data_IF_110003160036
#
_entry.id   IF_110003160036
#
_cell.length_a   1.000
_cell.length_b   1.000
_cell.length_c   1.000
_cell.angle_alpha   90.00
_cell.angle_beta   90.00
_cell.angle_gamma   90.00
#
_symmetry.space_group_name_H-M   'P 1'
#
loop_
_entity.id
_entity.type
_entity.pdbx_description
1 polymer ?
#
# COMPACT_ATOMS: atom_id res chain seq x y z
N UNK A 1 9.27 43.98 -29.19
CA UNK A 1 8.44 43.98 -28.26
C UNK A 1 7.71 42.18 -28.15
N UNK A 2 8.51 40.93 -28.14
CA UNK A 2 8.03 39.88 -28.68
C UNK A 2 9.34 38.90 -27.97
N UNK A 3 9.50 39.06 -26.70
CA UNK A 3 10.13 38.14 -26.40
C UNK A 3 9.61 38.06 -24.81
N UNK A 4 8.50 38.62 -24.13
CA UNK A 4 8.14 38.78 -22.69
C UNK A 4 6.84 37.87 -22.79
N UNK A 5 6.42 37.56 -23.69
CA UNK A 5 4.75 36.35 -23.70
C UNK A 5 5.48 35.28 -23.69
N UNK A 6 6.47 34.86 -23.72
CA UNK A 6 7.11 33.34 -23.98
C UNK A 6 8.02 33.28 -22.60
N UNK A 7 8.50 33.78 -21.78
CA UNK A 7 9.01 33.91 -20.15
C UNK A 7 7.85 33.39 -19.35
N UNK A 8 6.58 34.37 -19.90
CA UNK A 8 5.51 34.46 -18.81
C UNK A 8 4.66 33.13 -18.63
N UNK A 9 4.63 32.36 -19.97
CA UNK A 9 4.44 31.53 -20.26
C UNK A 9 4.79 30.47 -19.22
N UNK A 10 5.80 29.65 -19.49
CA UNK A 10 6.54 28.98 -18.55
C UNK A 10 6.80 28.94 -17.09
N UNK A 11 7.07 30.30 -16.25
CA UNK A 11 6.70 30.71 -14.98
C UNK A 11 5.11 30.19 -14.55
N UNK A 12 4.43 30.71 -15.16
CA UNK A 12 2.71 30.18 -15.02
C UNK A 12 2.44 28.48 -15.53
N UNK A 13 3.35 27.66 -16.25
CA UNK A 13 2.92 26.34 -16.18
C UNK A 13 3.77 25.39 -14.51
N UNK A 14 5.39 26.10 -14.77
CA UNK A 14 5.78 25.48 -13.23
C UNK A 14 5.04 25.89 -11.73
N UNK A 15 4.46 27.07 -11.76
CA UNK A 15 3.70 27.54 -10.68
C UNK A 15 2.41 26.55 -10.29
N UNK A 16 1.61 25.93 -11.38
CA UNK A 16 0.79 25.09 -11.79
C UNK A 16 0.99 23.77 -11.11
N UNK A 17 1.85 23.28 -11.97
CA UNK A 17 2.69 21.86 -11.66
C UNK A 17 2.88 21.85 -9.81
N UNK A 18 3.75 22.82 -9.44
CA UNK A 18 3.64 22.92 -7.79
C UNK A 18 2.61 22.91 -7.25
N UNK A 19 1.99 23.24 -7.71
CA UNK A 19 0.35 23.40 -6.93
C UNK A 19 -0.24 22.15 -6.56
N UNK A 20 -0.39 21.30 -8.00
CA UNK A 20 -0.51 20.23 -8.42
C UNK A 20 -0.08 19.10 -7.66
N UNK A 21 1.55 19.03 -7.70
CA UNK A 21 1.97 18.68 -6.91
C UNK A 21 2.01 18.57 -5.19
N UNK A 22 1.82 19.83 -4.51
CA UNK A 22 1.55 20.17 -3.26
C UNK A 22 0.08 19.28 -2.97
N UNK A 23 -0.73 19.79 -3.86
CA UNK A 23 -1.98 18.93 -3.44
C UNK A 23 -2.26 17.61 -3.58
N UNK A 24 -1.29 16.72 -4.51
CA UNK A 24 -0.79 15.41 -4.48
C UNK A 24 -0.44 14.87 -3.17
N UNK A 25 0.93 15.40 -2.79
CA UNK A 25 1.41 15.41 -1.07
C UNK A 25 0.50 15.68 -0.40
N UNK A 26 -0.43 16.25 -0.02
CA UNK A 26 -1.21 16.95 0.75
C UNK A 26 -2.56 15.56 0.92
N UNK A 27 -2.93 15.02 0.11
CA UNK A 27 -4.11 14.13 -0.16
C UNK A 27 -3.35 12.81 0.55
N UNK A 28 -2.05 12.31 -0.48
CA UNK A 28 -1.09 11.33 0.37
C UNK A 28 -0.82 11.32 1.95
N UNK A 29 -0.52 12.42 2.04
CA UNK A 29 -0.17 12.41 3.29
C UNK A 29 -0.83 12.36 4.84
N UNK A 30 -2.17 12.94 3.89
CA UNK A 30 -2.91 12.93 4.82
C UNK A 30 -3.77 11.55 5.21
N UNK A 31 -4.00 10.11 4.15
CA UNK A 31 -4.34 9.09 4.02
C UNK A 31 -3.38 8.76 4.75
N UNK A 32 -2.07 8.83 4.68
CA UNK A 32 -0.94 7.64 5.12
C UNK A 32 -0.63 8.10 6.95
N UNK A 33 -1.01 9.74 7.41
CA UNK A 33 -1.15 10.28 8.99
C UNK A 33 -2.78 9.54 9.22
N UNK A 34 -3.87 9.72 8.93
CA UNK A 34 -5.05 9.33 9.00
C UNK A 34 -5.60 11.04 9.32
N UNK A 35 -5.00 12.12 9.08
CA UNK A 35 -4.90 13.97 8.91
C UNK A 35 -6.05 14.27 8.60
N UNK A 36 -7.14 15.80 8.77
CA UNK A 36 -7.51 16.22 7.87
C UNK A 36 -6.52 16.63 6.63
N UNK A 37 -7.45 16.90 5.53
CA UNK A 37 -6.68 17.29 4.62
C UNK A 37 -6.97 19.08 4.68
N UNK A 38 -5.73 19.54 4.04
CA UNK A 38 -6.00 21.25 3.89
C UNK A 38 -6.77 21.08 2.84
N UNK A 39 -8.11 22.22 3.14
CA UNK A 39 -9.49 21.86 1.59
C UNK A 39 -8.60 23.10 0.64
N UNK A 40 -9.18 22.73 -0.42
CA UNK A 40 -8.65 23.30 -1.89
C UNK A 40 -9.26 23.08 -3.00
N UNK A 41 -9.68 24.32 -3.30
CA UNK A 41 -10.57 24.78 -4.48
C UNK A 41 -10.75 24.32 -5.85
N UNK A 42 -11.48 23.21 -6.15
CA UNK A 42 -11.30 22.64 -7.03
C UNK A 42 -11.25 23.42 -8.95
N UNK A 43 -11.48 24.32 -8.92
CA UNK A 43 -11.42 25.51 -10.24
C UNK A 43 -10.19 25.74 -10.43
N UNK A 44 -9.16 25.36 -9.87
CA UNK A 44 -7.96 25.82 -9.77
C UNK A 44 -6.86 24.57 -10.85
N UNK A 45 -7.24 23.87 -10.81
CA UNK A 45 -6.58 22.34 -11.71
C UNK A 45 -5.94 22.81 -12.48
N UNK A 46 -4.79 22.38 -13.02
CA UNK A 46 -3.97 22.38 -14.43
C UNK A 46 -4.63 21.22 -15.12
N UNK A 47 -5.32 21.06 -15.83
CA UNK A 47 -5.82 20.05 -16.84
C UNK A 47 -4.28 20.43 -17.54
N UNK A 48 -3.48 19.79 -17.73
CA UNK A 48 -2.72 19.52 -18.04
C UNK A 48 -2.78 19.23 -20.18
N UNK A 49 -2.45 19.66 -20.83
CA UNK A 49 -2.09 19.16 -22.22
C UNK A 49 -0.99 17.85 -22.14
N UNK A 50 -1.68 16.80 -21.80
CA UNK A 50 -0.91 15.26 -21.87
C UNK A 50 0.34 15.11 -22.76
N UNK A 51 -0.14 15.69 -23.72
CA UNK A 51 1.04 15.82 -24.92
C UNK A 51 2.53 16.15 -25.35
N UNK A 52 3.26 16.41 -23.94
CA UNK A 52 4.24 16.59 -23.78
C UNK A 52 5.17 15.27 -23.03
N UNK A 53 6.00 14.45 -23.88
CA UNK A 53 6.57 13.41 -23.06
C UNK A 53 7.53 13.96 -22.38
N UNK A 54 8.23 14.78 -22.48
CA UNK A 54 9.24 15.52 -21.40
C UNK A 54 8.69 15.88 -20.05
N UNK A 55 7.61 15.98 -19.86
CA UNK A 55 6.52 16.46 -18.71
C UNK A 55 6.11 15.19 -17.76
N UNK A 56 7.50 14.81 -16.95
CA UNK A 56 7.01 13.81 -16.48
C UNK A 56 6.36 13.79 -15.19
N UNK A 57 5.78 15.36 -14.51
CA UNK A 57 5.40 15.45 -13.54
C UNK A 57 3.33 15.32 -13.67
N UNK A 58 3.34 15.22 -15.31
CA UNK A 58 2.25 14.92 -15.73
C UNK A 58 1.56 13.65 -15.16
N UNK A 59 2.42 12.68 -15.40
CA UNK A 59 2.35 10.82 -15.14
C UNK A 59 1.58 10.98 -13.58
N UNK A 60 2.58 11.63 -12.75
CA UNK A 60 2.51 11.74 -11.33
C UNK A 60 0.74 12.56 -10.94
N UNK A 61 0.89 13.83 -11.54
CA UNK A 61 -0.59 14.30 -11.20
C UNK A 61 -1.78 13.75 -12.08
N UNK A 62 -1.42 13.12 -13.31
CA UNK A 62 -2.52 11.78 -13.91
C UNK A 62 -3.50 11.14 -12.79
N UNK A 63 -2.64 10.79 -11.57
CA UNK A 63 -2.76 9.98 -10.89
C UNK A 63 -3.71 10.24 -9.36
N UNK A 64 -4.07 11.80 -9.38
CA UNK A 64 -4.70 12.61 -7.97
C UNK A 64 -6.04 12.34 -8.53
N UNK A 65 -7.04 12.41 -9.44
CA UNK A 65 -8.28 11.97 -9.83
C UNK A 65 -8.82 10.60 -8.71
N UNK A 66 -8.12 9.76 -9.43
CA UNK A 66 -7.88 8.27 -8.86
C UNK A 66 -7.35 8.12 -7.02
N UNK A 67 -6.75 9.01 -6.81
CA UNK A 67 -6.14 8.94 -5.19
C UNK A 67 -7.24 9.89 -4.25
N UNK A 68 -7.58 10.74 -5.17
CA UNK A 68 -9.37 11.53 -4.52
C UNK A 68 -10.21 10.78 -3.86
N UNK A 69 -10.73 9.77 -5.55
CA UNK A 69 -11.59 8.44 -5.63
C UNK A 69 -11.48 7.63 -4.58
N UNK A 70 -10.55 7.47 -3.75
CA UNK A 70 -9.64 6.42 -3.14
C UNK A 70 -9.79 7.01 -1.45
N UNK A 71 -10.79 8.18 -1.09
CA UNK A 71 -11.27 8.51 -0.08
C UNK A 71 -11.88 7.23 1.10
N UNK A 72 -10.68 7.72 2.46
CA UNK A 72 -11.57 6.28 3.57
C UNK A 72 -12.76 6.81 3.72
N UNK A 73 -12.61 8.18 4.20
CA UNK A 73 -14.05 8.44 3.94
C UNK A 73 -15.71 8.14 3.61
N UNK A 74 -14.94 7.97 2.15
CA UNK A 74 -16.30 7.59 1.04
C UNK A 74 -16.51 5.92 1.29
N UNK A 75 -17.58 5.43 1.38
CA UNK A 75 -17.46 4.30 0.69
C UNK A 75 -17.59 3.46 -0.68
N UNK A 76 -17.15 2.77 -0.47
CA UNK A 76 -16.34 2.58 -2.47
C UNK A 76 -16.70 0.92 -2.93
N UNK A 77 -17.79 1.01 -3.56
CA UNK A 77 -18.11 -0.63 -3.97
C UNK A 77 -17.15 -1.18 -4.68
N UNK A 78 -17.17 -2.83 -4.36
CA UNK A 78 -15.90 -3.63 -5.24
C UNK A 78 -15.71 -3.89 -6.26
N UNK A 79 -16.87 -3.63 -7.29
CA UNK A 79 -16.75 -3.61 -8.27
C UNK A 79 -16.09 -2.14 -8.95
N UNK A 80 -16.43 -0.53 -8.19
CA UNK A 80 -15.64 0.42 -8.64
C UNK A 80 -13.63 0.73 -8.28
N UNK A 81 -13.82 -0.60 -7.60
CA UNK A 81 -12.42 -1.19 -7.04
C UNK A 81 -11.57 -1.58 -8.07
N UNK A 82 -12.79 -2.46 -8.66
CA UNK A 82 -11.67 -3.55 -10.06
C UNK A 82 -11.53 -2.91 -11.17
N UNK A 83 -12.69 -1.71 -11.57
CA UNK A 83 -12.32 -0.96 -12.68
C UNK A 83 -11.11 0.17 -12.48
N UNK A 84 -11.26 1.19 -11.28
CA UNK A 84 -9.86 1.63 -10.86
C UNK A 84 -8.56 0.78 -10.69
N UNK A 85 -8.38 -0.60 -10.25
CA UNK A 85 -7.59 -1.39 -10.60
C UNK A 85 -6.84 -1.26 -12.17
N UNK A 86 -8.27 -1.24 -12.97
CA UNK A 86 -7.69 -1.82 -14.46
C UNK A 86 -7.64 -0.43 -15.00
N UNK A 87 -8.26 0.58 -14.33
CA UNK A 87 -7.39 2.06 -15.36
C UNK A 87 -6.22 2.42 -14.93
N UNK A 88 -5.66 2.11 -13.53
CA UNK A 88 -4.25 2.57 -12.96
C UNK A 88 -2.99 1.22 -13.53
N UNK A 89 -3.67 0.14 -14.05
CA UNK A 89 -3.10 -0.55 -14.87
C UNK A 89 -2.37 -0.41 -16.37
N UNK A 90 -3.58 0.20 -16.82
CA UNK A 90 -3.44 1.06 -18.08
C UNK A 90 -2.84 2.02 -18.22
N UNK A 91 -2.38 2.74 -17.31
CA UNK A 91 -1.46 4.09 -17.43
C UNK A 91 -0.11 3.79 -17.96
N UNK A 92 0.46 4.53 -18.69
CA UNK A 92 1.89 4.66 -18.83
C UNK A 92 2.42 5.56 -17.77
N UNK A 93 3.63 5.34 -17.03
CA UNK A 93 4.43 5.69 -16.37
C UNK A 93 5.75 5.61 -16.28
N UNK A 94 6.76 6.15 -17.08
CA UNK A 94 7.61 6.02 -17.60
C UNK A 94 8.95 6.37 -16.77
N UNK A 95 8.44 7.31 -15.64
CA UNK A 95 9.63 7.77 -14.73
C UNK A 95 9.50 7.20 -13.29
N UNK A 96 10.67 6.45 -13.07
CA UNK A 96 11.23 5.86 -11.64
C UNK A 96 10.20 6.60 -10.41
N UNK A 97 9.74 7.54 -10.49
CA UNK A 97 9.13 8.60 -9.27
C UNK A 97 7.92 8.20 -9.57
N UNK A 98 7.16 8.50 -10.64
CA UNK A 98 6.14 8.50 -11.54
C UNK A 98 5.24 6.92 -11.08
N UNK A 99 6.13 5.49 -11.98
CA UNK A 99 6.03 4.48 -11.40
C UNK A 99 5.68 4.05 -9.94
N UNK A 100 6.50 4.76 -8.76
CA UNK A 100 6.52 4.00 -7.74
C UNK A 100 5.05 4.83 -7.32
N UNK A 101 4.81 5.95 -7.59
CA UNK A 101 3.12 6.27 -6.96
C UNK A 101 1.75 5.39 -7.78
N UNK A 102 2.02 5.19 -8.93
CA UNK A 102 1.40 3.97 -9.68
C UNK A 102 1.18 2.95 -8.51
N UNK A 103 2.24 2.59 -8.52
CA UNK A 103 2.36 1.42 -7.44
C UNK A 103 1.76 1.12 -6.08
N UNK A 104 2.19 2.23 -5.59
CA UNK A 104 1.88 2.81 -4.23
C UNK A 104 0.13 2.74 -3.92
N UNK A 105 -0.50 3.29 -5.52
CA UNK A 105 -1.88 3.36 -5.23
C UNK A 105 -3.00 2.15 -5.52
N UNK A 106 -2.09 1.18 -6.59
CA UNK A 106 -2.17 -0.25 -6.80
C UNK A 106 -2.58 -1.23 -5.41
N UNK A 107 -1.33 -0.75 -4.38
CA UNK A 107 -1.32 -1.53 -3.62
C UNK A 107 -2.60 -0.72 -2.42
N UNK A 108 -2.70 0.30 -2.63
CA UNK A 108 -4.18 0.50 -1.86
C UNK A 108 -5.25 0.06 -2.44
N UNK A 109 -5.38 0.06 -3.84
CA UNK A 109 -6.47 -0.43 -4.28
C UNK A 109 -6.59 -2.32 -3.78
N UNK A 110 -5.88 -2.78 -4.01
CA UNK A 110 -5.49 -4.10 -4.01
C UNK A 110 -5.85 -4.64 -2.28
N UNK A 111 -5.41 -3.73 -1.46
CA UNK A 111 -5.55 -3.87 0.20
C UNK A 111 -7.27 -3.83 0.45
N UNK A 112 -7.97 -3.24 -0.53
CA UNK A 112 -9.24 -2.85 -0.16
C UNK A 112 -10.15 -4.41 -0.93
N UNK A 113 -9.74 -4.62 -2.06
CA UNK A 113 -10.41 -5.47 -2.80
C UNK A 113 -10.01 -6.84 -2.10
N UNK A 114 -9.34 -6.85 -1.19
CA UNK A 114 -8.70 -8.54 -0.58
C UNK A 114 -9.42 -8.07 -0.05
N UNK A 115 -10.09 -7.09 1.49
CA UNK A 115 -10.87 -6.88 2.80
C UNK A 115 -11.72 -7.01 2.51
N UNK A 116 -12.12 -6.71 0.81
CA UNK A 116 -13.77 -7.44 0.77
C UNK A 116 -13.93 -8.52 0.66
N UNK A 117 -13.00 -9.53 -0.12
CA UNK A 117 -12.69 -10.95 -0.63
C UNK A 117 -13.10 -11.01 -2.10
N UNK A 118 -12.97 -9.63 -2.78
CA UNK A 118 -13.50 -9.84 -4.43
C UNK A 118 -12.40 -10.57 -5.02
N UNK A 119 -12.45 -11.09 -6.00
CA UNK A 119 -11.54 -12.38 -6.60
C UNK A 119 -11.21 -11.02 -8.06
N UNK A 120 -10.06 -11.17 -8.11
CA UNK A 120 -9.30 -10.71 -9.22
C UNK A 120 -8.75 -11.94 -10.25
N UNK A 121 -9.65 -11.53 -11.21
CA UNK A 121 -8.98 -12.10 -12.65
C UNK A 121 -7.56 -13.05 -12.95
N UNK A 122 -7.22 -13.81 -13.26
CA UNK A 122 -5.90 -13.73 -13.67
C UNK A 122 -5.19 -12.81 -14.55
N UNK A 123 -5.43 -12.73 -15.00
CA UNK A 123 -4.94 -11.40 -16.19
C UNK A 123 -4.62 -10.34 -15.27
N UNK A 124 -5.46 -10.02 -14.64
CA UNK A 124 -5.65 -8.50 -14.02
C UNK A 124 -3.56 -8.88 -12.63
N UNK A 125 -4.19 -10.42 -12.05
CA UNK A 125 -3.04 -10.53 -11.02
C UNK A 125 -1.64 -10.06 -12.26
N UNK A 126 -1.80 -11.00 -13.23
CA UNK A 126 -0.17 -10.61 -13.98
C UNK A 126 0.16 -9.38 -14.43
N UNK A 127 -0.85 -8.83 -14.37
CA UNK A 127 -0.67 -7.27 -14.61
C UNK A 127 0.08 -6.63 -13.50
N UNK A 128 -0.49 -6.72 -12.33
CA UNK A 128 -0.36 -6.62 -10.90
C UNK A 128 1.01 -6.78 -10.68
N UNK A 129 1.53 -8.16 -10.80
CA UNK A 129 3.29 -9.14 -10.52
C UNK A 129 3.78 -8.09 -11.38
N UNK A 130 3.45 -8.01 -12.86
CA UNK A 130 4.18 -6.98 -13.97
C UNK A 130 4.93 -5.71 -13.44
N UNK A 131 3.59 -5.04 -13.00
CA UNK A 131 3.95 -3.61 -11.95
C UNK A 131 5.00 -3.75 -10.98
N UNK A 132 4.51 -4.64 -10.25
CA UNK A 132 5.51 -5.28 -9.13
C UNK A 132 6.61 -5.15 -9.41
N UNK A 133 7.50 -6.06 -10.25
CA UNK A 133 8.63 -6.04 -11.07
C UNK A 133 8.76 -5.22 -11.02
N UNK A 134 8.41 -4.09 -11.89
CA UNK A 134 8.73 -2.84 -12.13
C UNK A 134 9.37 -1.91 -11.44
N UNK A 135 7.93 -1.85 -10.17
CA UNK A 135 8.42 -0.97 -9.52
C UNK A 135 9.72 -1.36 -8.38
N UNK A 136 10.14 -2.24 -8.23
CA UNK A 136 10.80 -3.29 -7.52
C UNK A 136 12.24 -2.37 -8.37
N UNK A 137 12.08 -2.58 -9.82
CA UNK A 137 13.41 -2.22 -10.43
C UNK A 137 13.78 -0.38 -10.29
N UNK A 138 12.66 0.26 -10.63
CA UNK A 138 12.86 1.79 -10.26
C UNK A 138 13.00 1.39 -9.07
N UNK A 139 12.65 1.33 -7.94
CA UNK A 139 13.21 1.74 -6.61
C UNK A 139 14.69 1.41 -6.22
N UNK A 140 15.30 0.30 -7.43
CA UNK A 140 16.78 0.47 -6.82
C UNK A 140 17.75 1.17 -7.81
N UNK A 141 17.11 1.71 -8.96
CA UNK A 141 17.18 2.76 -9.59
C UNK A 141 17.58 3.96 -8.80
N UNK A 142 16.13 4.61 -8.30
CA UNK A 142 15.91 5.61 -7.05
C UNK A 142 17.07 5.50 -6.23
N UNK A 143 17.31 4.71 -5.64
CA UNK A 143 18.46 4.48 -4.19
C UNK A 143 19.94 4.35 -5.01
N UNK A 144 20.49 3.92 -6.00
CA UNK A 144 21.38 4.02 -7.26
C UNK A 144 21.98 5.02 -7.05
N UNK A 145 21.01 6.20 -7.45
CA UNK A 145 20.85 7.59 -8.36
C UNK A 145 20.97 8.27 -7.12
N UNK A 146 20.86 8.10 -5.51
CA UNK A 146 20.63 9.05 -4.73
C UNK A 146 19.87 10.23 -4.64
N UNK A 147 18.68 9.57 -5.24
CA UNK A 147 17.63 10.36 -5.54
C UNK A 147 15.77 9.88 -4.45
N UNK A 148 16.25 10.24 -3.48
CA UNK A 148 15.15 10.06 -2.45
C UNK A 148 14.20 10.24 -3.07
N UNK A 149 13.13 9.15 -2.88
CA UNK A 149 11.44 9.50 -3.22
C UNK A 149 10.63 9.07 -2.18
N UNK A 150 9.79 9.62 -1.40
CA UNK A 150 9.19 9.49 -0.46
C UNK A 150 8.51 8.07 -0.48
N UNK A 151 8.27 7.50 -1.37
CA UNK A 151 7.61 5.86 -1.42
C UNK A 151 8.80 4.44 -1.77
N UNK A 152 10.07 4.61 -1.84
CA UNK A 152 11.33 3.90 -2.16
C UNK A 152 11.08 2.74 -1.42
N UNK A 153 11.08 2.80 -0.27
CA UNK A 153 10.69 2.21 1.26
C UNK A 153 9.60 1.69 1.37
N UNK A 154 8.68 2.60 1.44
CA UNK A 154 6.66 2.23 1.71
C UNK A 154 6.81 1.18 0.55
N UNK A 155 6.74 1.27 -0.58
CA UNK A 155 6.73 0.53 -1.66
C UNK A 155 7.09 -0.93 -1.48
N UNK A 156 8.43 -1.29 -1.33
CA UNK A 156 8.67 -2.75 -1.50
C UNK A 156 8.31 -3.25 -0.63
N UNK A 157 8.48 -2.96 0.75
CA UNK A 157 8.14 -3.67 1.62
C UNK A 157 6.25 -4.07 2.05
N UNK A 158 5.59 -3.03 1.59
CA UNK A 158 4.18 -3.35 0.72
C UNK A 158 4.35 -4.42 -0.35
N UNK A 159 5.36 -4.61 -1.27
CA UNK A 159 5.31 -5.36 -2.46
C UNK A 159 5.24 -6.71 -1.64
N UNK A 160 6.31 -7.02 -0.57
CA UNK A 160 6.79 -8.48 0.14
C UNK A 160 5.38 -8.72 0.82
N UNK A 161 4.88 -7.74 1.67
CA UNK A 161 3.34 -8.50 2.22
C UNK A 161 2.22 -8.67 1.16
N UNK A 162 2.21 -8.11 0.06
CA UNK A 162 0.78 -9.12 -1.13
C UNK A 162 1.74 -9.93 -1.45
N UNK A 163 2.99 -10.21 -1.69
CA UNK A 163 3.10 -11.48 -2.58
C UNK A 163 2.69 -12.34 -1.04
N UNK A 164 3.18 -12.62 -0.44
CA UNK A 164 2.60 -13.58 0.80
C UNK A 164 1.36 -13.60 1.22
N UNK A 165 0.37 -12.46 0.61
CA UNK A 165 -1.15 -12.83 0.64
C UNK A 165 -1.24 -13.45 -0.49
N UNK A 166 -1.13 -13.20 -1.39
CA UNK A 166 -1.14 -13.63 -2.85
C UNK A 166 -0.83 -15.35 -3.02
N UNK A 167 -0.27 -15.24 -2.33
CA UNK A 167 0.28 -16.80 -1.65
C UNK A 167 0.41 -17.88 -3.39
N UNK A 168 0.10 -17.01 -4.15
CA UNK A 168 0.59 -18.01 -5.48
C UNK A 168 1.87 -18.13 -5.73
N UNK A 169 2.36 -19.26 -6.97
CA UNK A 169 3.67 -19.65 -7.28
C UNK A 169 4.07 -18.88 -8.30
N UNK A 170 3.46 -17.65 -8.81
CA UNK A 170 3.80 -16.75 -9.64
C UNK A 170 4.03 -15.32 -8.73
N UNK A 171 3.47 -15.00 -7.51
CA UNK A 171 4.25 -14.08 -6.70
C UNK A 171 4.73 -14.30 -5.90
N UNK A 172 5.06 -15.90 -5.25
CA UNK A 172 6.06 -16.20 -4.55
C UNK A 172 7.52 -16.20 -5.05
N UNK A 173 7.47 -16.52 -6.51
CA UNK A 173 8.91 -16.32 -7.22
C UNK A 173 9.29 -14.95 -7.51
N UNK A 174 8.39 -13.77 -6.93
CA UNK A 174 9.05 -12.17 -6.97
C UNK A 174 9.48 -11.82 -5.57
N UNK A 175 9.50 -13.08 -4.75
CA UNK A 175 10.00 -12.50 -3.05
C UNK A 175 11.34 -12.32 -3.13
N UNK A 176 12.16 -13.21 -3.70
CA UNK A 176 13.45 -12.84 -3.27
C UNK A 176 13.90 -11.50 -3.93
N UNK A 177 13.34 -11.12 -5.31
CA UNK A 177 13.81 -9.91 -5.72
C UNK A 177 13.30 -8.78 -5.11
N UNK A 178 11.94 -8.21 -4.46
CA UNK A 178 11.27 -7.37 -2.92
C UNK A 178 11.70 -7.58 -2.50
N UNK A 179 12.60 -8.65 -1.11
CA UNK A 179 13.57 -8.39 -0.55
C UNK A 179 14.80 -8.25 -0.47
N UNK A 180 15.69 -8.24 -1.37
CA UNK A 180 16.55 -7.88 -2.28
C UNK A 180 16.60 -6.57 -2.17
N UNK A 181 15.42 -6.23 -2.44
CA UNK A 181 15.06 -4.66 -3.08
C UNK A 181 14.99 -3.84 -1.67
N UNK A 182 14.16 -4.31 -0.90
CA UNK A 182 13.95 -3.85 0.59
C UNK A 182 15.72 -3.70 1.46
N UNK A 183 16.59 -4.64 1.40
CA UNK A 183 17.73 -4.99 1.79
C UNK A 183 18.73 -3.38 1.46
N UNK A 184 18.54 -3.45 0.23
CA UNK A 184 19.80 -2.59 -0.49
C UNK A 184 18.98 -1.31 -0.10
N UNK A 185 17.70 -0.88 -0.04
CA UNK A 185 16.95 0.85 0.75
C UNK A 185 17.15 0.76 1.94
N UNK A 186 17.58 -0.70 2.54
CA UNK A 186 17.86 -0.42 4.40
C UNK A 186 19.55 -0.34 4.18
N UNK A 187 20.14 -0.68 3.42
CA UNK A 187 21.66 -0.58 3.63
C UNK A 187 22.07 1.16 2.86
N UNK A 188 21.06 1.65 2.47
CA UNK A 188 20.76 3.00 2.11
C UNK A 188 20.57 4.12 3.12
N UNK A 189 19.58 3.90 3.37
CA UNK A 189 18.98 4.57 4.61
C UNK A 189 18.70 3.58 5.85
N UNK A 190 20.16 4.22 6.74
CA UNK A 190 20.41 3.48 7.93
C UNK A 190 19.72 3.96 9.11
N UNK A 191 18.17 3.76 8.77
CA UNK A 191 17.40 4.51 10.04
C UNK A 191 16.97 3.07 10.83
N UNK A 192 16.71 3.12 11.97
CA UNK A 192 15.82 2.20 13.10
C UNK A 192 14.78 1.56 12.50
N UNK A 193 13.78 2.73 11.63
CA UNK A 193 12.38 2.01 11.37
C UNK A 193 12.90 0.90 10.08
N UNK A 194 14.00 1.43 9.50
CA UNK A 194 14.53 0.54 8.41
C UNK A 194 14.39 -0.72 8.57
N UNK A 195 16.02 -0.79 9.84
CA UNK A 195 15.97 -2.42 10.37
C UNK A 195 14.93 -3.34 10.40
N UNK A 196 14.17 -2.41 11.48
CA UNK A 196 12.88 -2.94 11.69
C UNK A 196 11.91 -3.57 10.55
N UNK A 197 11.32 -2.71 9.48
CA UNK A 197 10.55 -3.14 8.72
C UNK A 197 11.66 -4.28 7.86
N UNK A 198 12.76 -3.85 7.70
CA UNK A 198 13.36 -5.08 7.36
C UNK A 198 13.37 -6.70 8.06
N UNK A 199 13.25 -6.67 9.53
CA UNK A 199 13.46 -7.67 9.89
C UNK A 199 11.88 -8.21 9.92
N UNK A 200 10.65 -7.32 10.14
CA UNK A 200 9.51 -7.74 10.41
C UNK A 200 9.05 -8.34 8.78
N UNK A 201 9.52 -7.97 7.85
CA UNK A 201 9.45 -8.13 6.23
C UNK A 201 9.59 -10.28 6.57
N UNK A 202 11.16 -9.85 6.74
CA UNK A 202 12.22 -11.32 7.09
C UNK A 202 11.07 -12.46 8.24
N UNK A 203 10.43 -12.33 8.94
CA UNK A 203 9.96 -12.62 10.14
C UNK A 203 8.55 -13.21 9.20
N UNK A 204 7.92 -12.04 8.97
CA UNK A 204 6.59 -12.82 7.99
C UNK A 204 6.88 -13.90 7.19
N UNK A 205 7.86 -14.04 5.89
CA UNK A 205 8.37 -14.90 5.20
C UNK A 205 8.71 -16.43 5.83
N UNK A 206 9.17 -16.08 6.90
CA UNK A 206 9.57 -17.63 8.16
C UNK A 206 8.78 -18.13 8.76
N UNK A 207 7.31 -17.19 9.09
CA UNK A 207 5.99 -17.51 9.07
C UNK A 207 5.05 -17.99 8.42
N UNK A 208 5.39 -17.56 7.26
CA UNK A 208 4.46 -18.02 6.29
C UNK A 208 5.50 -19.24 5.79
N UNK A 209 6.63 -20.05 5.23
CA UNK A 209 7.13 -20.74 5.64
C UNK A 209 6.54 -22.17 6.50
N UNK A 210 6.73 -21.39 7.83
CA UNK A 210 6.29 -22.41 8.59
C UNK A 210 5.27 -23.09 8.48
N UNK A 211 3.95 -22.55 8.33
CA UNK A 211 2.63 -22.65 8.04
C UNK A 211 2.73 -23.45 6.81
N UNK A 212 3.35 -23.18 5.48
CA UNK A 212 3.93 -24.52 4.55
C UNK A 212 4.07 -25.54 5.07
N UNK A 213 5.21 -25.60 5.70
CA UNK A 213 5.98 -27.13 6.24
C UNK A 213 4.31 -27.68 7.17
N UNK A 214 3.68 -27.22 7.59
CA UNK A 214 2.70 -27.80 8.90
C UNK A 214 1.48 -27.93 7.92
N UNK A 215 1.24 -27.29 6.67
CA UNK A 215 -0.11 -27.84 6.12
C UNK A 215 0.51 -29.16 5.23
N UNK A 216 1.75 -29.05 5.03
CA UNK A 216 2.39 -30.34 4.03
C UNK A 216 2.64 -31.73 5.02
N UNK A 217 2.66 -31.21 6.45
CA UNK A 217 2.62 -32.91 7.22
C UNK A 217 1.04 -33.04 7.51
N UNK A 218 0.43 -32.18 7.96
CA UNK A 218 -1.19 -32.47 7.66
C UNK A 218 -1.56 -33.42 6.79
N UNK A 219 -1.10 -32.65 5.52
CA UNK A 219 -1.37 -34.13 4.05
C UNK A 219 -0.65 -35.05 4.26
N UNK A 220 0.81 -35.15 4.18
CA UNK A 220 1.25 -36.20 4.74
C UNK A 220 0.55 -37.09 5.39
N UNK A 221 0.35 -36.87 6.85
CA UNK A 221 -0.54 -37.75 7.70
C UNK A 221 -1.71 -38.04 6.92
N UNK A 222 -3.03 -37.19 6.81
CA UNK A 222 -3.92 -38.04 5.87
C UNK A 222 -3.51 -38.80 4.91
N UNK A 223 -2.40 -38.53 3.71
CA UNK A 223 -2.22 -39.83 3.04
C UNK A 223 -1.78 -41.06 3.79
N UNK A 224 -1.21 -41.26 4.88
CA UNK A 224 -0.98 -42.14 5.41
C UNK A 224 -2.22 -42.78 5.94
N UNK A 225 -2.60 -42.45 7.00
CA UNK A 225 -4.08 -42.72 6.92
C UNK A 225 -5.03 -43.44 5.95
N UNK A 226 -4.84 -42.85 4.60
CA UNK A 226 -5.78 -43.47 3.41
C UNK A 226 -4.91 -44.40 3.09
N UNK A 227 -3.59 -44.88 3.10
CA UNK A 227 -3.23 -45.77 2.79
C UNK A 227 -3.40 -47.20 3.73
N UNK A 228 -3.89 -46.82 4.72
CA UNK A 228 -4.31 -48.10 5.77
C UNK A 228 -5.98 -48.36 4.99
N UNK A 229 -6.57 -48.23 4.07
CA UNK A 229 -8.24 -48.59 4.08
C UNK A 229 -7.86 -48.54 2.13
N UNK A 230 -6.66 -48.43 1.35
CA UNK A 230 -6.79 -48.54 -0.26
C UNK A 230 -7.51 -50.77 -0.63
N UNK A 231 -8.40 -50.64 -0.34
CA UNK A 231 -9.43 -50.97 -1.61
C UNK A 231 -10.21 -50.39 -1.82
N UNK A 232 -10.36 -49.25 -2.58
CA UNK A 232 -11.20 -48.78 -3.96
C UNK A 232 -11.01 -47.23 -4.70
N UNK A 233 -10.78 -47.56 -5.75
CA UNK A 233 -10.25 -46.52 -6.68
C UNK A 233 -11.41 -45.27 -7.01
N UNK A 234 -10.70 -44.30 -7.05
CA UNK A 234 -11.32 -42.90 -7.29
C UNK A 234 -10.18 -42.22 -7.97
N UNK A 235 -10.94 -41.34 -8.89
CA UNK A 235 -10.22 -40.61 -10.01
C UNK A 235 -10.07 -39.10 -9.32
N UNK A 236 -9.42 -38.19 -9.81
CA UNK A 236 -8.32 -37.18 -9.51
C UNK A 236 -9.44 -35.97 -9.26
N UNK A 237 -10.08 -35.45 -8.70
CA UNK A 237 -10.51 -33.39 -8.32
C UNK A 237 -9.78 -32.70 -8.17
N UNK A 238 -9.80 -31.78 -9.30
CA UNK A 238 -9.18 -30.27 -8.82
C UNK A 238 -9.37 -29.72 -7.44
N UNK A 239 -8.10 -29.63 -6.80
CA UNK A 239 -8.48 -28.36 -5.53
C UNK A 239 -8.94 -26.78 -6.36
N UNK A 240 -9.65 -26.23 -5.46
CA UNK A 240 -9.83 -24.97 -5.66
C UNK A 240 -9.50 -24.60 -4.47
N UNK A 241 -8.50 -24.00 -3.76
CA UNK A 241 -8.13 -23.42 -2.57
C UNK A 241 -8.44 -21.55 -2.59
N UNK A 242 -9.15 -21.56 -2.00
CA UNK A 242 -9.85 -20.40 -1.47
C UNK A 242 -10.47 -19.81 0.25
N UNK A 243 -9.25 -19.83 0.82
CA UNK A 243 -9.02 -19.21 2.21
C UNK A 243 -8.44 -18.04 1.93
N UNK A 244 -9.27 -17.08 1.63
CA UNK A 244 -8.82 -15.50 1.91
C UNK A 244 -9.06 -14.33 2.32
N UNK A 245 -9.70 -14.87 3.69
CA UNK A 245 -10.11 -14.35 4.62
C UNK A 245 -9.14 -13.75 5.64
N UNK A 246 -7.75 -14.22 5.50
CA UNK A 246 -7.25 -14.55 6.71
C UNK A 246 -6.51 -12.91 6.76
N UNK A 247 -6.19 -11.83 5.50
CA UNK A 247 -5.87 -10.90 5.41
C UNK A 247 -6.10 -9.74 6.56
N UNK A 248 -7.51 -9.71 6.75
CA UNK A 248 -7.98 -8.82 8.05
C UNK A 248 -7.39 -9.45 9.26
N UNK A 249 -7.91 -10.58 9.74
CA UNK A 249 -7.55 -11.44 10.58
C UNK A 249 -5.89 -11.19 10.84
N UNK A 250 -4.97 -11.45 9.68
CA UNK A 250 -3.42 -11.33 10.12
C UNK A 250 -2.66 -9.60 10.42
N UNK A 251 -3.70 -8.70 10.17
CA UNK A 251 -3.58 -7.55 10.76
C UNK A 251 -3.75 -7.15 11.54
N UNK A 252 -5.23 -7.91 12.20
CA UNK A 252 -6.07 -7.46 13.48
C UNK A 252 -4.72 -8.19 14.51
N UNK A 253 -4.28 -9.43 14.13
CA UNK A 253 -3.39 -10.63 15.15
C UNK A 253 -2.26 -9.52 15.19
N UNK A 254 -1.64 -8.71 14.23
CA UNK A 254 -0.34 -7.79 14.76
C UNK A 254 -0.42 -6.94 15.80
N UNK A 255 -1.97 -6.08 15.90
CA UNK A 255 -2.43 -5.72 16.61
C UNK A 255 -2.39 -5.84 18.20
N UNK A 256 -2.05 -6.84 18.73
CA UNK A 256 -1.87 -6.80 20.72
C UNK A 256 -1.40 -7.69 21.08
N UNK A 257 -0.30 -8.85 20.19
CA UNK A 257 0.24 -9.77 21.29
C UNK A 257 2.23 -9.72 20.62
N UNK A 258 1.59 -9.10 19.23
CA UNK A 258 3.05 -9.23 18.95
C UNK A 258 3.70 -7.56 18.96
N UNK A 259 2.61 -6.66 18.84
CA UNK A 259 3.07 -5.40 18.98
C UNK A 259 3.52 -5.51 20.57
N UNK A 260 3.15 -5.44 21.50
CA UNK A 260 3.90 -5.21 22.27
C UNK A 260 5.46 -6.33 22.85
N UNK A 261 5.77 -6.84 21.98
CA UNK A 261 7.42 -7.43 21.65
C UNK A 261 7.53 -6.40 20.91
N UNK A 262 7.30 -5.53 19.70
CA UNK A 262 7.68 -5.05 19.03
C UNK A 262 8.03 -3.85 19.38
N UNK A 263 7.15 -3.10 20.44
CA UNK A 263 6.96 -2.14 21.59
C UNK A 263 8.46 -2.56 22.37
N UNK A 264 8.52 -3.54 23.18
CA UNK A 264 9.25 -3.85 24.40
C UNK A 264 11.03 -3.98 23.49
N UNK A 265 11.11 -4.43 22.40
CA UNK A 265 12.27 -4.47 22.04
C UNK A 265 13.01 -2.64 21.25
N UNK A 266 11.67 -2.12 20.89
CA UNK A 266 11.79 -0.38 20.74
C UNK A 266 12.45 0.32 21.35
N UNK A 267 11.59 0.21 22.87
CA UNK A 267 11.53 1.24 24.25
C UNK A 267 12.80 1.61 24.36
N UNK A 268 13.74 0.92 25.31
CA UNK A 268 15.08 1.27 25.95
C UNK A 268 15.73 2.45 25.82
N UNK A 269 15.64 2.92 24.67
CA UNK A 269 16.58 3.88 24.11
C UNK A 269 15.56 5.41 23.40
N UNK A 270 14.58 5.33 23.10
CA UNK A 270 14.29 6.35 22.63
C UNK A 270 13.40 7.51 23.25
N UNK A 271 13.98 7.62 25.06
CA UNK A 271 13.32 8.40 25.89
C UNK A 271 14.45 9.53 25.87
N UNK A 272 15.33 9.93 25.52
CA UNK A 272 16.22 10.45 26.11
C UNK A 272 16.59 11.77 24.77
N UNK A 273 16.06 11.38 23.76
CA UNK A 273 16.17 12.10 22.57
C UNK A 273 15.62 13.28 22.20
N UNK A 274 15.99 14.74 21.65
CA UNK A 274 14.76 15.83 21.25
C UNK A 274 13.96 15.45 20.06
N UNK A 275 12.89 15.10 20.53
CA UNK A 275 11.41 14.73 19.71
C UNK A 275 11.71 15.66 18.40
N UNK A 276 11.59 15.32 17.42
CA UNK A 276 11.35 16.09 16.12
C UNK A 276 10.10 15.11 15.50
N UNK A 277 8.89 14.91 15.94
CA UNK A 277 8.08 15.15 15.47
C UNK A 277 7.02 15.04 16.96
N UNK A 278 6.12 15.71 17.58
CA UNK A 278 5.13 16.23 18.32
C UNK A 278 4.26 14.71 18.31
N UNK A 279 4.54 14.24 19.72
CA UNK A 279 4.01 12.90 20.36
C UNK A 279 3.03 13.06 19.66
N UNK A 280 1.75 11.86 20.02
CA UNK A 280 0.31 11.54 20.09
C UNK A 280 0.31 9.88 19.73
N UNK A 281 -0.83 9.55 20.70
CA UNK A 281 -1.12 8.07 20.39
C UNK A 281 -1.00 6.93 19.44
N UNK A 282 -0.93 6.04 19.36
CA UNK A 282 -1.03 4.70 19.15
C UNK A 282 -2.16 3.73 18.20
N UNK A 283 -3.16 5.31 17.71
CA UNK A 283 -3.92 5.47 16.38
C UNK A 283 -3.67 5.30 15.12
N UNK A 284 -2.39 5.60 14.76
CA UNK A 284 -2.67 5.83 13.34
C UNK A 284 -2.72 4.38 12.91
N UNK A 285 -1.95 3.22 13.42
CA UNK A 285 -2.95 1.40 12.62
C UNK A 285 -4.18 1.17 12.50
N UNK A 286 -5.07 2.11 13.47
CA UNK A 286 -6.85 1.64 13.20
C UNK A 286 -7.03 2.39 12.08
N UNK A 287 -6.69 3.03 11.45
CA UNK A 287 -6.80 4.10 10.12
C UNK A 287 -6.96 2.89 8.65
N UNK A 288 -6.05 2.36 8.63
CA UNK A 288 -5.77 1.11 7.66
C UNK A 288 -6.63 0.04 7.55
N UNK A 289 -7.37 -0.09 8.93
CA UNK A 289 -7.94 -1.48 9.30
C UNK A 289 -9.27 -1.25 9.70
N UNK A 290 -10.42 -0.94 8.49
CA UNK A 290 -12.14 -0.76 9.25
C UNK A 290 -12.13 -2.01 10.08
N UNK A 291 -12.33 -1.70 11.51
CA UNK A 291 -12.98 -2.43 12.31
C UNK A 291 -14.07 -1.65 12.44
N UNK A 292 -15.84 -2.08 12.01
CA UNK A 292 -17.09 -1.21 12.68
C UNK A 292 -17.14 -1.48 14.32
N UNK A 293 -16.75 -0.40 14.69
CA UNK A 293 -17.28 -0.56 15.91
C UNK A 293 -18.87 0.52 15.73
N UNK A 294 -19.99 -0.30 16.09
CA UNK A 294 -21.27 0.30 16.20
C UNK A 294 -21.20 2.05 16.96
N UNK A 295 -21.31 2.83 16.55
CA UNK A 295 -22.05 4.22 16.96
C UNK A 295 -23.00 4.02 18.11
N UNK A 296 -22.76 3.86 19.33
CA UNK A 296 -23.02 3.99 20.59
C UNK A 296 -23.09 5.21 20.84
N UNK A 297 -24.08 6.51 20.86
CA UNK A 297 -24.22 7.47 21.61
C UNK A 297 -23.67 8.87 22.18
N UNK A 298 -23.30 9.48 21.17
CA UNK A 298 -22.95 10.92 22.11
C UNK A 298 -23.86 11.54 22.83
N UNK A 299 -24.14 11.80 23.83
CA UNK A 299 -24.84 12.85 24.48
C UNK A 299 -25.71 14.07 24.26
N UNK A 300 -26.18 14.31 24.06
CA UNK A 300 -27.10 15.82 23.75
C UNK A 300 -26.79 16.59 25.01
N UNK A 301 -25.65 17.43 24.54
CA UNK A 301 -25.84 18.35 25.30
C UNK A 301 -27.13 19.39 25.06
N UNK A 302 -27.65 19.93 26.20
CA UNK A 302 -28.78 20.84 26.45
C UNK A 302 -28.64 22.44 25.64
N UNK A 303 -29.41 22.72 24.43
CA UNK A 303 -29.23 24.54 24.38
C UNK A 303 -29.54 25.00 25.69
N UNK A 304 -30.10 26.07 25.86
CA UNK A 304 -30.12 27.13 26.74
C UNK A 304 -32.18 27.47 26.57
N UNK A 305 -32.67 27.35 27.42
CA UNK A 305 -34.09 28.14 27.34
C UNK A 305 -33.90 29.74 27.65
N UNK A 306 -34.77 30.30 26.61
CA UNK A 306 -35.14 31.88 26.42
C UNK A 306 -35.85 32.30 27.64
N UNK A 307 -35.58 32.93 28.36
CA UNK A 307 -36.27 33.96 29.45
C UNK A 307 -36.13 35.48 28.83
N UNK A 308 -37.64 35.40 29.04
CA UNK A 308 -38.23 37.24 29.06
C UNK A 308 -37.99 37.92 27.40
#
# INVERSE_FOLDING_TARGET
MLQRDQYDGDDNDIRRRLVGVARHLNVWTSYDLGLPRVPYQENDLPVHDLGDPSNYTAEILSLLPASVGLDPGKPTDGNNLTSTLSELLKSSHTQPPSTMAQSNLVLCVLRRIYAQAVELSPAMVDKVLALFRKALSCAQELVRDCSPWHQVVNVPFQIVCFLLVMDTRSSLSLLPDALDTLNLTASFYKTDTMKDARNAARLLVRLQQQRRKEDVAIFDDALKACRGVENDTAAPMTANGADRNWFGAFFADLSTQQMSEFEQVMVPGMLDGPTLLGGYDNRVLSFAYGSMVPATSFPQNGGPSPAA
#
